data_IF_101620949312
#
_entry.id   IF_101620949312
#
_cell.length_a   1.000
_cell.length_b   1.000
_cell.length_c   1.000
_cell.angle_alpha   90.00
_cell.angle_beta   90.00
_cell.angle_gamma   90.00
#
_symmetry.space_group_name_H-M   'P 1'
#
loop_
_entity.id
_entity.type
_entity.pdbx_description
1 polymer ?
#
# COMPACT_ATOMS: atom_id res chain seq x y z
N UNK A 1 14.34 -1.77 -44.27
CA UNK A 1 16.02 -1.84 -44.10
C UNK A 1 16.24 -0.91 -43.32
N UNK A 2 16.52 -1.24 -42.15
CA UNK A 2 16.90 -0.18 -41.34
C UNK A 2 18.21 -0.88 -40.71
N UNK A 3 19.60 -0.66 -41.01
CA UNK A 3 20.73 -1.49 -40.55
C UNK A 3 21.21 -0.62 -38.88
N UNK A 4 21.64 -1.55 -37.96
CA UNK A 4 21.77 -1.75 -37.35
C UNK A 4 23.03 -0.53 -37.07
N UNK A 5 23.04 0.26 -36.02
CA UNK A 5 23.58 1.25 -35.62
C UNK A 5 24.91 0.20 -35.00
N UNK A 6 25.69 -0.31 -35.49
CA UNK A 6 26.59 -1.24 -34.27
C UNK A 6 27.69 -0.15 -34.09
N UNK A 7 27.53 0.54 -32.97
CA UNK A 7 28.14 1.71 -32.21
C UNK A 7 29.70 1.40 -31.37
N UNK A 8 30.80 1.01 -32.26
CA UNK A 8 32.21 1.16 -32.30
C UNK A 8 32.35 1.53 -30.82
N UNK A 9 32.42 1.01 -29.84
CA UNK A 9 33.17 1.87 -28.41
C UNK A 9 34.52 1.52 -28.33
N UNK A 10 35.67 2.67 -28.96
CA UNK A 10 37.42 2.67 -28.82
C UNK A 10 37.46 1.60 -27.58
N UNK A 11 38.48 0.77 -27.75
CA UNK A 11 39.10 0.03 -26.62
C UNK A 11 39.33 1.15 -25.53
N UNK A 12 39.93 2.11 -25.57
CA UNK A 12 40.09 3.27 -24.21
C UNK A 12 39.15 3.49 -23.75
N UNK A 13 37.76 3.23 -23.61
CA UNK A 13 36.36 3.81 -23.01
C UNK A 13 35.93 2.49 -22.83
N UNK A 14 35.88 1.30 -23.66
CA UNK A 14 35.33 0.45 -22.56
C UNK A 14 35.71 -0.20 -21.54
N UNK A 15 34.72 -0.04 -20.89
CA UNK A 15 34.78 -0.62 -19.59
C UNK A 15 34.83 -2.05 -19.51
N UNK A 16 36.08 -2.27 -19.03
CA UNK A 16 36.22 -3.97 -18.49
C UNK A 16 35.40 -4.22 -17.16
N UNK A 17 34.54 -5.79 -17.86
CA UNK A 17 33.57 -6.09 -16.73
C UNK A 17 34.40 -6.58 -15.56
N UNK A 18 35.59 -7.16 -15.71
CA UNK A 18 36.51 -7.71 -14.54
C UNK A 18 37.15 -6.84 -14.08
N UNK A 19 37.84 -5.55 -14.07
CA UNK A 19 38.00 -4.42 -13.48
C UNK A 19 37.01 -3.43 -12.53
N UNK A 20 35.74 -3.36 -13.74
CA UNK A 20 34.52 -3.00 -12.38
C UNK A 20 34.22 -3.93 -11.14
N UNK A 21 34.25 -5.01 -11.48
CA UNK A 21 33.88 -5.75 -10.25
C UNK A 21 34.93 -5.94 -9.31
N UNK A 22 36.44 -5.73 -9.78
CA UNK A 22 37.83 -5.79 -8.57
C UNK A 22 37.11 -4.53 -7.99
N UNK A 23 36.69 -3.33 -8.47
CA UNK A 23 36.94 -1.93 -7.84
C UNK A 23 35.46 -2.44 -7.23
N UNK A 24 34.84 -2.68 -7.21
CA UNK A 24 33.32 -2.91 -6.72
C UNK A 24 33.34 -3.69 -5.56
N UNK A 25 34.19 -4.78 -5.48
CA UNK A 25 34.63 -5.85 -4.29
C UNK A 25 35.18 -5.34 -3.84
N UNK A 26 36.35 -4.56 -3.85
CA UNK A 26 37.50 -3.84 -3.35
C UNK A 26 36.48 -2.36 -2.02
N UNK A 27 35.80 -1.37 -2.96
CA UNK A 27 34.90 -0.81 -2.59
C UNK A 27 34.34 -1.60 -1.28
N UNK A 28 33.66 -2.23 -1.68
CA UNK A 28 33.04 -2.85 -0.26
C UNK A 28 33.31 -3.29 0.46
N UNK A 29 34.48 -4.03 0.22
CA UNK A 29 35.72 -4.27 1.00
C UNK A 29 36.21 -3.19 2.24
N UNK A 30 36.28 -2.36 1.51
CA UNK A 30 36.60 -0.99 2.55
C UNK A 30 35.84 -0.40 3.08
N UNK A 31 34.71 -0.30 2.65
CA UNK A 31 33.31 0.40 3.45
C UNK A 31 32.68 -0.72 4.24
N UNK A 32 32.80 -1.65 4.24
CA UNK A 32 32.81 -2.93 5.57
C UNK A 32 34.08 -2.73 6.76
N UNK A 33 35.49 -2.68 6.22
CA UNK A 33 36.24 -1.68 7.14
C UNK A 33 35.75 -0.65 8.04
N UNK A 34 35.83 -0.02 7.38
CA UNK A 34 35.26 1.68 7.61
C UNK A 34 34.26 1.32 8.70
N UNK A 35 33.11 0.19 8.66
CA UNK A 35 32.14 0.07 9.34
C UNK A 35 32.36 -0.26 10.48
N UNK A 36 33.32 -0.91 10.60
CA UNK A 36 33.88 -2.51 11.58
C UNK A 36 34.68 -1.29 11.87
N UNK A 37 35.55 -0.77 12.29
CA UNK A 37 36.58 0.85 13.15
C UNK A 37 35.66 1.61 13.52
N UNK A 38 34.18 1.91 13.08
CA UNK A 38 33.32 2.83 13.46
C UNK A 38 32.50 2.27 14.62
N UNK A 39 31.94 0.65 14.38
CA UNK A 39 31.54 0.22 15.70
C UNK A 39 32.52 -0.24 16.87
N UNK A 40 33.73 -0.66 16.37
CA UNK A 40 34.47 -1.32 17.58
C UNK A 40 35.19 0.29 18.31
N UNK A 41 34.74 1.18 17.77
CA UNK A 41 35.16 3.03 18.92
C UNK A 41 34.44 3.30 19.50
N UNK A 42 32.47 2.51 18.72
CA UNK A 42 31.68 2.45 19.75
C UNK A 42 30.66 4.11 19.24
N UNK A 43 31.09 4.40 17.94
CA UNK A 43 30.02 4.76 17.38
C UNK A 43 29.40 4.75 17.62
N UNK A 44 28.55 3.90 17.59
CA UNK A 44 26.79 3.18 17.84
C UNK A 44 26.48 2.50 18.85
N UNK A 45 27.25 3.60 20.63
CA UNK A 45 26.60 3.40 21.70
C UNK A 45 25.63 3.96 22.07
N UNK A 46 26.04 5.29 21.17
CA UNK A 46 25.21 6.32 21.30
C UNK A 46 23.60 6.00 21.00
N UNK A 47 23.29 5.33 20.48
CA UNK A 47 22.19 4.89 19.57
C UNK A 47 21.49 4.39 20.30
N UNK A 48 20.37 5.15 20.82
CA UNK A 48 18.78 4.69 21.83
C UNK A 48 18.31 3.43 21.04
N UNK A 49 18.04 2.79 20.24
CA UNK A 49 17.95 1.89 19.36
C UNK A 49 18.84 0.69 19.27
N UNK A 50 20.31 0.91 19.39
CA UNK A 50 21.30 -0.46 19.26
C UNK A 50 20.73 -1.83 19.69
N UNK A 51 20.89 -2.65 18.59
CA UNK A 51 20.30 -4.05 19.16
C UNK A 51 19.13 -4.00 19.34
N UNK A 52 18.25 -3.04 19.41
CA UNK A 52 16.45 -3.35 19.57
C UNK A 52 16.11 -4.08 18.68
N UNK A 53 15.22 -4.63 18.67
CA UNK A 53 14.13 -5.63 17.53
C UNK A 53 13.55 -4.80 16.49
N UNK A 54 13.42 -3.92 15.21
CA UNK A 54 13.51 -3.25 14.47
C UNK A 54 11.92 -2.81 14.86
N UNK A 55 11.31 -1.76 15.32
CA UNK A 55 10.02 -1.71 15.41
C UNK A 55 8.93 -1.91 13.99
N UNK A 56 9.01 -2.80 13.26
CA UNK A 56 7.98 -3.03 12.77
C UNK A 56 6.56 -3.43 13.22
N UNK A 57 5.91 -2.25 13.19
CA UNK A 57 4.26 -2.28 13.35
C UNK A 57 4.16 -2.93 12.19
N UNK A 58 2.79 -3.59 12.40
CA UNK A 58 2.41 -4.37 11.46
C UNK A 58 1.88 -3.76 10.02
N UNK A 59 1.37 -2.05 9.80
CA UNK A 59 1.58 -1.16 8.91
C UNK A 59 2.55 -1.17 8.06
N UNK A 60 4.19 -1.37 8.49
CA UNK A 60 4.88 -1.10 7.61
C UNK A 60 5.55 -1.83 6.57
N UNK A 61 4.70 -3.20 6.62
CA UNK A 61 4.59 -4.60 5.93
C UNK A 61 3.76 -4.51 4.85
N UNK A 62 3.11 -3.37 4.82
CA UNK A 62 2.12 -2.78 3.04
C UNK A 62 2.82 -2.23 2.61
N UNK A 63 2.66 -2.75 1.09
CA UNK A 63 3.46 -2.40 -0.11
C UNK A 63 2.87 -1.06 -0.61
N UNK A 64 2.04 -0.50 0.47
CA UNK A 64 1.71 1.25 0.24
C UNK A 64 1.89 1.56 1.76
N UNK A 65 2.86 1.40 2.57
CA UNK A 65 3.11 1.86 3.77
C UNK A 65 3.28 3.49 4.08
N UNK A 66 4.53 3.28 2.58
CA UNK A 66 5.56 5.05 2.65
C UNK A 66 4.28 5.82 1.69
N UNK A 67 3.07 5.45 0.87
CA UNK A 67 2.09 6.19 0.38
C UNK A 67 1.44 6.93 1.25
N UNK A 68 0.70 5.57 1.90
CA UNK A 68 -0.17 6.01 2.98
C UNK A 68 0.43 6.66 4.06
N UNK A 69 1.34 6.88 4.73
CA UNK A 69 1.95 7.83 5.53
C UNK A 69 1.84 9.48 5.06
N UNK A 70 2.73 9.44 4.08
CA UNK A 70 2.65 10.53 2.89
C UNK A 70 1.21 10.93 2.76
N UNK A 71 -0.02 10.19 2.71
CA UNK A 71 -1.37 10.86 2.37
C UNK A 71 -1.82 11.20 3.67
N UNK A 72 -1.55 10.75 4.51
CA UNK A 72 -1.93 11.30 6.19
C UNK A 72 -1.14 12.06 6.65
N UNK A 73 0.21 12.03 6.76
CA UNK A 73 0.98 13.64 6.63
C UNK A 73 0.37 14.83 5.88
N UNK A 74 -0.50 14.45 4.95
CA UNK A 74 -0.51 15.63 3.71
C UNK A 74 -2.33 16.03 4.31
N UNK A 75 -2.58 15.31 5.25
CA UNK A 75 -4.33 15.48 5.50
C UNK A 75 -5.17 15.23 4.53
N UNK A 76 -5.02 14.28 3.66
CA UNK A 76 -5.65 14.27 2.42
C UNK A 76 -6.21 12.80 2.60
N UNK A 77 -7.82 12.81 2.58
CA UNK A 77 -8.73 11.75 2.58
C UNK A 77 -8.56 10.57 2.07
N UNK A 78 -8.69 9.56 2.36
CA UNK A 78 -8.23 8.06 1.45
C UNK A 78 -9.39 8.05 0.07
N UNK A 79 -9.22 7.81 -0.60
CA UNK A 79 -10.41 7.48 -1.80
C UNK A 79 -11.51 6.40 -1.74
N UNK A 80 -10.80 5.53 -0.58
CA UNK A 80 -11.90 4.76 0.53
C UNK A 80 -12.97 5.10 1.25
N UNK A 81 -12.67 6.38 1.97
CA UNK A 81 -13.81 6.83 2.73
C UNK A 81 -14.92 7.65 1.88
N UNK A 82 -14.48 7.89 0.57
CA UNK A 82 -15.63 8.89 -0.15
C UNK A 82 -16.75 7.63 -0.67
N UNK A 83 -15.87 6.51 -0.71
CA UNK A 83 -16.87 4.76 -1.44
C UNK A 83 -17.66 4.48 -0.14
N UNK A 84 -16.73 4.63 1.11
CA UNK A 84 -17.89 3.93 2.05
C UNK A 84 -18.92 5.07 2.71
N UNK A 85 -18.96 6.68 2.37
CA UNK A 85 -19.90 7.20 2.66
C UNK A 85 -21.36 7.24 1.44
N UNK A 86 -20.79 6.89 0.57
CA UNK A 86 -21.19 6.48 -1.01
C UNK A 86 -22.15 4.96 -0.66
N UNK A 87 -21.24 4.12 -0.11
CA UNK A 87 -22.45 2.77 0.21
C UNK A 87 -23.44 2.91 1.11
N UNK A 88 -22.96 3.69 2.19
CA UNK A 88 -24.09 4.25 3.42
C UNK A 88 -25.05 4.34 3.24
N UNK A 89 -25.17 5.59 2.10
CA UNK A 89 -25.66 6.51 1.36
C UNK A 89 -27.03 5.73 0.54
N UNK A 90 -26.60 4.82 -0.67
CA UNK A 90 -26.99 3.83 -1.19
C UNK A 90 -28.02 2.89 -0.21
N UNK A 91 -26.71 2.19 0.65
CA UNK A 91 -28.18 1.42 1.61
C UNK A 91 -29.29 2.32 2.35
N UNK A 92 -29.04 3.54 2.70
CA UNK A 92 -29.78 4.22 3.67
C UNK A 92 -30.76 4.68 2.49
N UNK A 93 -30.81 4.69 0.98
CA UNK A 93 -31.87 5.06 0.25
C UNK A 93 -32.82 3.67 -0.28
N UNK A 94 -32.17 2.58 0.00
CA UNK A 94 -33.22 1.47 -0.20
C UNK A 94 -33.88 1.09 1.02
N UNK A 95 -33.31 1.37 2.02
CA UNK A 95 -33.95 1.26 3.35
C UNK A 95 -35.27 2.74 2.99
N UNK A 96 -34.66 3.65 3.03
CA UNK A 96 -36.13 4.68 3.06
C UNK A 96 -37.18 4.34 1.52
N UNK A 97 -36.82 3.93 0.89
CA UNK A 97 -37.63 3.46 -0.07
C UNK A 97 -38.34 2.28 0.19
N UNK A 98 -37.85 1.37 0.85
CA UNK A 98 -38.89 0.29 1.27
C UNK A 98 -39.85 1.08 2.78
N UNK A 99 -38.93 1.75 3.56
CA UNK A 99 -39.92 2.35 4.62
C UNK A 99 -41.33 3.34 3.85
N UNK A 100 -40.80 3.67 2.83
CA UNK A 100 -41.98 4.76 1.93
C UNK A 100 -43.47 3.68 1.34
N UNK A 101 -43.24 2.64 1.43
CA UNK A 101 -44.11 1.52 0.79
C UNK A 101 -43.54 1.41 -0.85
N UNK A 102 -42.32 1.67 -1.23
CA UNK A 102 -42.33 1.80 -2.58
C UNK A 102 -41.75 0.54 -2.87
N UNK A 103 -42.88 -0.60 -3.75
CA UNK A 103 -42.21 -1.77 -4.90
C UNK A 103 -40.43 -2.13 -4.90
N UNK A 104 -39.69 -1.84 -3.88
CA UNK A 104 -38.25 -2.62 -4.44
C UNK A 104 -37.88 -3.80 -4.36
N UNK A 105 -37.21 -4.27 -5.60
CA UNK A 105 -36.82 -5.42 -5.87
C UNK A 105 -35.28 -5.42 -5.05
N UNK A 106 -35.14 -6.46 -3.40
CA UNK A 106 -33.73 -5.87 -3.27
C UNK A 106 -32.99 -6.86 -3.61
N UNK A 107 -33.43 -7.60 -3.90
CA UNK A 107 -32.40 -8.47 -4.74
C UNK A 107 -31.32 -8.14 -6.03
N UNK A 108 -32.07 -6.85 -6.76
CA UNK A 108 -31.68 -6.66 -7.89
C UNK A 108 -30.87 -4.95 -6.73
N UNK A 109 -31.11 -4.47 -6.18
CA UNK A 109 -30.96 -3.26 -5.41
C UNK A 109 -29.63 -3.87 -4.86
N UNK A 110 -29.41 -4.95 -3.98
CA UNK A 110 -28.04 -5.40 -3.13
C UNK A 110 -26.88 -5.55 -4.36
N UNK A 111 -27.03 -5.66 -5.54
CA UNK A 111 -26.25 -5.89 -6.46
C UNK A 111 -25.19 -5.06 -6.88
N UNK A 112 -25.58 -3.91 -7.02
CA UNK A 112 -24.39 -2.73 -7.38
C UNK A 112 -23.64 -2.28 -6.08
N UNK A 113 -24.67 -2.31 -5.11
CA UNK A 113 -23.97 -2.04 -3.89
C UNK A 113 -22.78 -2.43 -3.24
N UNK A 114 -22.89 -4.16 -3.50
CA UNK A 114 -21.91 -5.52 -3.48
C UNK A 114 -21.05 -5.50 -3.93
N UNK A 115 -20.85 -4.63 -5.22
CA UNK A 115 -19.84 -4.53 -6.10
C UNK A 115 -18.97 -3.44 -5.77
N UNK A 116 -19.48 -2.16 -4.65
CA UNK A 116 -18.81 -0.99 -4.26
C UNK A 116 -18.15 -1.96 -3.48
N UNK A 117 -18.84 -2.42 -2.32
CA UNK A 117 -18.42 -2.96 -1.55
C UNK A 117 -16.53 -3.74 -1.62
N UNK A 118 -16.96 -4.60 -2.64
CA UNK A 118 -16.23 -5.38 -3.05
C UNK A 118 -14.88 -4.17 -3.83
N UNK A 119 -14.63 -3.37 -3.93
CA UNK A 119 -13.99 -2.27 -4.80
C UNK A 119 -12.99 -1.37 -3.19
N UNK A 120 -14.76 -1.30 -2.41
CA UNK A 120 -14.13 -0.74 -0.88
C UNK A 120 -12.93 -1.73 -0.45
N UNK A 121 -13.10 -2.76 -0.15
CA UNK A 121 -12.57 -3.93 1.02
C UNK A 121 -11.05 -4.01 0.12
N UNK A 122 -10.89 -4.20 -1.19
CA UNK A 122 -10.14 -4.21 -1.67
C UNK A 122 -8.97 -3.06 -1.92
N UNK A 123 -9.44 -1.94 -1.31
CA UNK A 123 -8.97 -0.41 -1.23
C UNK A 123 -8.51 -0.38 0.25
N UNK A 124 -9.25 -0.86 1.14
CA UNK A 124 -8.67 -0.74 2.52
C UNK A 124 -8.22 -1.24 3.51
N UNK A 125 -7.58 -1.11 4.27
CA UNK A 125 -6.94 -1.78 5.36
C UNK A 125 -7.80 -3.18 5.86
N UNK A 126 -7.28 -4.39 6.32
CA UNK A 126 -7.53 -5.65 6.63
C UNK A 126 -8.65 -5.10 7.62
N UNK A 127 -8.50 -4.62 8.61
CA UNK A 127 -9.52 -4.43 9.78
C UNK A 127 -10.44 -3.52 9.26
N UNK A 128 -11.09 -2.60 8.74
CA UNK A 128 -11.66 -1.88 8.25
C UNK A 128 -12.69 -2.34 6.83
N UNK A 129 -12.46 -3.61 6.14
CA UNK A 129 -12.89 -4.64 5.55
C UNK A 129 -14.86 -4.81 5.86
N UNK A 130 -15.41 -4.87 5.09
CA UNK A 130 -16.78 -5.20 5.77
C UNK A 130 -17.70 -6.40 4.98
N UNK A 131 -18.69 -6.72 5.34
CA UNK A 131 -19.20 -7.89 4.57
C UNK A 131 -20.36 -7.27 3.52
N UNK A 132 -20.46 -8.15 2.19
CA UNK A 132 -21.36 -8.47 1.11
C UNK A 132 -22.84 -7.79 2.39
N UNK A 133 -23.90 -7.09 1.74
CA UNK A 133 -24.79 -6.72 1.62
C UNK A 133 -25.67 -8.16 1.51
N UNK A 134 -26.68 -8.71 2.28
CA UNK A 134 -27.68 -9.55 1.78
C UNK A 134 -29.23 -8.72 2.24
N UNK A 135 -29.98 -8.97 0.74
CA UNK A 135 -31.67 -8.36 0.80
C UNK A 135 -32.36 -9.09 2.27
N UNK A 136 -31.76 -9.88 3.35
CA UNK A 136 -32.65 -10.04 4.35
C UNK A 136 -32.18 -9.48 5.46
N UNK A 137 -30.95 -9.47 5.46
CA UNK A 137 -30.06 -8.82 6.87
C UNK A 137 -29.55 -7.21 6.56
N UNK A 138 -29.97 -6.41 5.63
CA UNK A 138 -29.91 -5.58 5.32
C UNK A 138 -29.49 -4.31 6.24
N UNK A 139 -31.07 -3.91 7.10
CA UNK A 139 -31.13 -3.29 8.04
C UNK A 139 -30.13 -3.50 9.51
N UNK A 140 -29.95 -4.71 9.97
CA UNK A 140 -28.99 -5.12 10.84
C UNK A 140 -27.36 -4.51 10.17
N UNK A 141 -27.53 -4.68 8.78
CA UNK A 141 -25.75 -4.51 8.20
C UNK A 141 -25.64 -3.46 8.01
N UNK A 142 -26.53 -2.50 8.10
CA UNK A 142 -26.30 -0.81 7.78
C UNK A 142 -26.18 0.10 9.12
N UNK A 143 -26.15 -1.23 10.11
CA UNK A 143 -25.77 -0.36 11.51
C UNK A 143 -24.06 -0.60 11.36
N UNK A 144 -23.64 -1.27 10.93
CA UNK A 144 -21.56 -1.69 10.52
C UNK A 144 -21.51 -0.50 9.55
N UNK A 145 -22.09 0.40 9.03
CA UNK A 145 -22.10 1.35 7.95
C UNK A 145 -22.13 2.69 8.52
N UNK A 146 -22.60 2.83 9.85
CA UNK A 146 -22.87 4.04 11.03
C UNK A 146 -21.92 4.11 11.56
#
# INVERSE_FOLDING_TARGET
MSKEKNQFVPSEVRESSEESRYSEIQVSSWIDEAFHDFEKNGGLEGNKHKGKPLAVDDAHHSENYALHSILKNANVLPPWLELQHKIRDEIKAVLDALDSGKQVDLEVAVIPINEKIKKYNMSCPFPMQKTRIFPEKIRKQYEKWE
#
